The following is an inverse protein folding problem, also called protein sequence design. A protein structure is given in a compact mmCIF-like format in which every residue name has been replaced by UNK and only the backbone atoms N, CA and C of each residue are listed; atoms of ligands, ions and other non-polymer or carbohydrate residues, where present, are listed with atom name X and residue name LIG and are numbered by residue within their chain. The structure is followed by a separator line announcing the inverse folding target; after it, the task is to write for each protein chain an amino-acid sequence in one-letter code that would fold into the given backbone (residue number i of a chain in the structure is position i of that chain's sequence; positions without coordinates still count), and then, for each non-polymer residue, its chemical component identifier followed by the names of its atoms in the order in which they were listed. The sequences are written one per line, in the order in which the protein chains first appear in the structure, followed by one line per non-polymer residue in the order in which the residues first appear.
data_IF_458539482465
#
_entry.id   IF_458539482465
#
_cell.length_a   1.000
_cell.length_b   1.000
_cell.length_c   1.000
_cell.angle_alpha   90.00
_cell.angle_beta   90.00
_cell.angle_gamma   90.00
#
_symmetry.space_group_name_H-M   'P 1'
#
loop_
_entity.id
_entity.type
_entity.pdbx_description
1 polymer ?
#
# COMPACT_ATOMS: atom_id res chain seq x y z
N UNK A 1 2.26 -81.01 -20.07
CA UNK A 1 2.42 -81.05 -18.25
C UNK A 1 2.39 -78.81 -18.47
N UNK A 2 1.14 -77.87 -18.10
CA UNK A 2 1.47 -76.96 -18.37
C UNK A 2 0.81 -76.39 -16.86
N UNK A 3 -0.47 -77.12 -16.33
CA UNK A 3 -0.64 -76.50 -15.04
C UNK A 3 -0.03 -75.97 -14.56
N UNK A 4 1.29 -76.02 -14.06
CA UNK A 4 2.16 -75.45 -12.76
C UNK A 4 2.37 -73.91 -13.12
N UNK A 5 2.67 -73.74 -14.48
CA UNK A 5 3.32 -72.58 -15.02
C UNK A 5 2.52 -71.41 -14.91
N UNK A 6 0.87 -71.66 -15.13
CA UNK A 6 -0.31 -70.95 -15.02
C UNK A 6 -0.37 -70.39 -13.65
N UNK A 7 -0.42 -71.25 -12.36
CA UNK A 7 -0.54 -71.06 -10.95
C UNK A 7 0.66 -70.41 -10.50
N UNK A 8 1.84 -70.48 -10.71
CA UNK A 8 3.13 -69.84 -10.12
C UNK A 8 2.68 -68.05 -11.26
N UNK A 9 2.32 -68.08 -12.38
CA UNK A 9 1.96 -66.52 -12.96
C UNK A 9 1.19 -65.77 -12.25
N UNK A 10 0.17 -66.77 -11.80
CA UNK A 10 -0.97 -65.83 -11.43
C UNK A 10 -1.10 -65.52 -9.39
N UNK A 11 -0.04 -66.25 -9.07
CA UNK A 11 0.54 -65.94 -7.75
C UNK A 11 1.37 -64.78 -7.90
N UNK A 12 2.39 -64.64 -8.68
CA UNK A 12 2.98 -64.01 -9.14
C UNK A 12 2.53 -62.34 -9.23
N UNK A 13 1.56 -62.20 -10.59
CA UNK A 13 0.44 -61.32 -10.83
C UNK A 13 -0.22 -60.46 -9.89
N UNK A 14 -0.96 -61.88 -8.81
CA UNK A 14 -1.37 -61.24 -7.14
C UNK A 14 -0.39 -60.49 -6.67
N UNK A 15 0.91 -60.85 -6.26
CA UNK A 15 1.92 -60.59 -5.52
C UNK A 15 2.36 -58.74 -6.37
N UNK A 16 2.57 -58.71 -7.15
CA UNK A 16 2.81 -57.70 -7.68
C UNK A 16 1.82 -56.51 -7.92
N UNK A 17 0.51 -56.88 -8.05
CA UNK A 17 -0.73 -55.93 -7.64
C UNK A 17 -0.71 -55.64 -6.36
N UNK A 18 -0.74 -56.55 -5.70
CA UNK A 18 -0.62 -56.50 -4.24
C UNK A 18 0.27 -55.04 -3.67
N UNK A 19 1.23 -55.65 -4.29
CA UNK A 19 3.04 -54.19 -3.72
C UNK A 19 2.40 -53.17 -4.66
N UNK A 20 1.55 -52.69 -5.90
CA UNK A 20 0.96 -51.46 -6.67
C UNK A 20 0.19 -50.68 -6.06
N UNK A 21 -0.77 -51.88 -5.51
CA UNK A 21 -2.03 -51.13 -4.52
C UNK A 21 -1.47 -50.43 -3.85
N UNK A 22 -0.27 -51.22 -2.79
CA UNK A 22 0.01 -50.70 -1.46
C UNK A 22 0.80 -49.45 -1.46
N UNK A 23 1.86 -49.55 -2.89
CA UNK A 23 2.31 -47.73 -3.17
C UNK A 23 1.66 -46.79 -3.69
N UNK A 24 0.45 -47.03 -4.25
CA UNK A 24 -0.40 -46.07 -4.83
C UNK A 24 -1.42 -46.02 -3.53
N UNK A 25 -1.74 -46.71 -2.87
CA UNK A 25 -2.59 -46.22 -1.84
C UNK A 25 -1.48 -44.98 -0.68
N UNK A 26 -0.13 -45.12 -0.22
CA UNK A 26 0.65 -44.88 0.26
C UNK A 26 0.79 -42.72 -0.50
N UNK A 27 1.06 -43.24 -1.49
CA UNK A 27 1.09 -42.02 -2.24
C UNK A 27 -0.01 -41.08 -2.61
N UNK A 28 -0.80 -41.36 -2.65
CA UNK A 28 -2.59 -40.96 -2.44
C UNK A 28 -2.77 -40.30 -1.17
N UNK A 29 -2.43 -41.15 -0.03
CA UNK A 29 -2.55 -40.61 1.62
C UNK A 29 -1.02 -39.54 1.80
N UNK A 30 -0.24 -39.57 0.95
CA UNK A 30 1.07 -38.46 0.81
C UNK A 30 0.37 -37.19 0.60
N UNK A 31 -0.13 -37.53 -0.65
CA UNK A 31 -0.63 -36.29 -1.43
C UNK A 31 -1.76 -35.30 -0.75
N UNK A 32 -2.56 -36.20 0.06
CA UNK A 32 -3.51 -35.67 0.58
C UNK A 32 -3.40 -34.86 1.76
N UNK A 33 -2.43 -35.30 2.61
CA UNK A 33 -1.77 -34.61 3.62
C UNK A 33 -0.95 -33.35 3.04
N UNK A 34 0.12 -33.33 2.12
CA UNK A 34 0.47 -32.07 1.43
C UNK A 34 -0.22 -31.00 1.23
N UNK A 35 -1.72 -31.67 0.63
CA UNK A 35 -2.63 -30.37 0.35
C UNK A 35 -3.11 -30.05 1.85
N UNK A 36 -3.22 -30.65 3.05
CA UNK A 36 -3.66 -30.33 4.70
C UNK A 36 -2.69 -29.27 4.65
N UNK A 37 -1.77 -29.68 4.78
CA UNK A 37 -0.72 -28.93 5.06
C UNK A 37 -0.73 -27.62 4.13
N UNK A 38 -0.41 -27.90 3.36
CA UNK A 38 -0.48 -26.28 2.66
C UNK A 38 -1.62 -25.11 2.62
N UNK A 39 -2.43 -26.09 2.87
CA UNK A 39 -4.21 -25.23 2.98
C UNK A 39 -3.92 -24.40 4.73
N UNK A 40 -3.49 -25.23 5.54
CA UNK A 40 -2.95 -24.56 6.99
C UNK A 40 -1.66 -23.18 6.82
N UNK A 41 -0.48 -23.37 5.99
CA UNK A 41 0.20 -22.89 5.74
C UNK A 41 0.00 -21.64 4.67
N UNK A 42 -1.35 -21.95 4.02
CA UNK A 42 -2.31 -20.73 3.20
C UNK A 42 -2.85 -19.68 4.36
N UNK A 43 -3.87 -20.52 5.14
CA UNK A 43 -4.52 -19.87 6.00
C UNK A 43 -4.00 -18.83 6.60
N UNK A 44 -2.80 -19.70 7.17
CA UNK A 44 -1.64 -18.96 8.50
C UNK A 44 -1.31 -17.29 7.57
N UNK A 45 -0.26 -17.70 6.86
CA UNK A 45 0.05 -16.64 6.01
C UNK A 45 -1.21 -15.56 5.45
N UNK A 46 -1.99 -15.88 5.30
CA UNK A 46 -3.29 -14.68 4.89
C UNK A 46 -3.43 -14.15 6.11
N UNK A 47 -3.62 -14.53 7.33
CA UNK A 47 -3.65 -13.63 8.46
C UNK A 47 -2.50 -12.81 8.88
N UNK A 48 -1.23 -13.43 8.95
CA UNK A 48 -0.49 -12.57 8.60
C UNK A 48 0.02 -11.60 7.62
N UNK A 49 -0.22 -11.89 6.59
CA UNK A 49 -0.15 -10.61 5.72
C UNK A 49 -1.68 -9.56 6.05
N UNK A 50 -2.68 -10.02 6.35
CA UNK A 50 -3.75 -8.98 7.01
C UNK A 50 -3.13 -8.30 8.07
N UNK A 51 -2.66 -8.74 9.35
CA UNK A 51 -2.15 -8.46 10.03
C UNK A 51 -1.07 -7.19 9.52
N UNK A 52 0.11 -7.54 8.81
CA UNK A 52 1.20 -6.63 8.53
C UNK A 52 0.20 -5.27 7.40
N UNK A 53 -0.20 -5.56 6.68
CA UNK A 53 -1.71 -4.53 6.18
C UNK A 53 -1.79 -3.49 7.10
N UNK A 54 -2.38 -4.04 8.11
CA UNK A 54 -2.85 -3.12 9.17
C UNK A 54 -1.58 -2.01 10.21
N UNK A 55 -0.65 -3.11 10.01
CA UNK A 55 0.38 -2.41 11.01
C UNK A 55 0.87 -1.44 9.83
N UNK A 56 1.23 -1.43 8.38
CA UNK A 56 1.72 -0.42 7.54
C UNK A 56 0.78 0.47 7.46
N UNK A 57 -0.64 0.68 7.45
CA UNK A 57 -1.88 1.20 7.22
C UNK A 57 -1.42 1.95 8.64
N UNK A 58 -1.36 1.58 9.52
CA UNK A 58 -1.51 2.52 10.76
C UNK A 58 -0.14 3.05 10.89
N UNK A 59 1.64 2.86 10.38
CA UNK A 59 2.33 3.53 9.98
C UNK A 59 2.55 4.68 9.17
N UNK A 60 1.68 4.43 8.04
CA UNK A 60 1.71 4.93 6.74
C UNK A 60 0.45 6.56 7.85
N UNK A 61 -0.14 6.11 8.45
CA UNK A 61 -1.14 7.01 8.82
C UNK A 61 -0.67 8.44 9.73
N UNK A 62 0.45 7.44 10.90
CA UNK A 62 1.04 8.32 11.95
C UNK A 62 2.19 9.30 11.24
N UNK A 63 3.36 8.29 10.30
CA UNK A 63 4.15 9.54 9.37
C UNK A 63 3.33 10.49 8.38
N UNK A 64 2.43 10.07 7.91
CA UNK A 64 1.31 11.01 7.21
C UNK A 64 1.32 12.36 7.95
N UNK A 65 -0.17 11.90 9.54
CA UNK A 65 0.34 13.33 9.96
C UNK A 65 1.59 14.09 11.04
N UNK A 66 2.71 13.95 10.41
CA UNK A 66 3.89 14.29 10.90
C UNK A 66 4.60 15.23 9.47
N UNK A 67 4.02 14.86 8.07
CA UNK A 67 4.57 15.74 6.96
C UNK A 67 4.18 17.09 7.04
N UNK A 68 3.32 17.33 7.24
CA UNK A 68 3.11 18.91 7.63
C UNK A 68 4.39 20.15 8.58
N UNK A 69 4.17 19.47 9.43
CA UNK A 69 4.80 19.83 10.28
C UNK A 69 6.50 19.89 9.46
N UNK A 70 7.23 19.12 8.96
CA UNK A 70 8.22 18.75 8.32
C UNK A 70 8.39 19.85 7.48
N UNK A 71 7.48 19.95 6.46
CA UNK A 71 7.34 20.80 5.29
C UNK A 71 7.42 22.24 6.06
N UNK A 72 6.75 22.79 6.78
CA UNK A 72 7.22 23.59 7.64
C UNK A 72 8.79 24.42 8.19
N UNK A 73 9.21 22.76 8.30
CA UNK A 73 10.86 23.41 8.40
C UNK A 73 11.41 22.84 7.49
N UNK A 74 11.17 22.54 6.32
CA UNK A 74 11.77 22.81 4.86
C UNK A 74 11.66 23.93 4.25
N UNK A 75 10.47 24.94 4.77
CA UNK A 75 10.28 25.82 4.06
C UNK A 75 11.26 27.14 4.66
N UNK A 76 11.77 26.84 5.79
CA UNK A 76 12.07 28.31 6.60
C UNK A 76 13.32 28.45 6.18
N UNK A 77 13.76 29.69 5.62
CA UNK A 77 15.39 30.02 5.55
C UNK A 77 16.06 30.19 6.97
N UNK A 78 17.13 30.30 7.15
CA UNK A 78 18.10 30.25 8.03
C UNK A 78 17.64 30.95 8.99
N UNK A 79 17.33 32.29 8.92
CA UNK A 79 17.22 33.20 9.40
C UNK A 79 15.97 33.46 10.24
N UNK A 80 14.42 32.75 9.46
CA UNK A 80 13.32 32.51 9.72
C UNK A 80 13.74 31.19 10.67
N UNK A 81 14.10 30.34 10.56
CA UNK A 81 14.58 29.06 11.69
C UNK A 81 15.42 29.86 13.14
N UNK A 82 15.73 30.33 12.97
CA UNK A 82 16.35 31.36 14.05
C UNK A 82 15.86 32.19 14.80
N UNK A 83 14.63 32.89 13.95
CA UNK A 83 13.80 33.55 14.91
C UNK A 83 12.24 32.67 15.17
N UNK A 84 12.52 31.59 15.24
CA UNK A 84 11.28 31.09 15.92
C UNK A 84 11.48 31.23 17.80
N UNK A 85 10.42 31.16 18.06
CA UNK A 85 10.28 31.75 19.53
C UNK A 85 10.03 29.92 19.91
N UNK A 86 10.61 29.47 21.54
CA UNK A 86 10.58 28.67 22.06
C UNK A 86 9.09 27.88 22.11
N UNK A 87 8.02 28.76 21.96
CA UNK A 87 6.46 28.19 22.03
C UNK A 87 6.44 27.47 20.50
N UNK A 88 6.66 28.65 19.22
CA UNK A 88 6.84 27.72 18.30
C UNK A 88 7.69 26.72 17.71
N UNK A 89 8.91 26.68 18.49
CA UNK A 89 9.63 25.16 18.43
C UNK A 89 8.84 24.28 18.68
N UNK A 90 8.36 24.64 20.31
CA UNK A 90 8.11 23.44 21.01
C UNK A 90 6.32 22.78 20.16
N UNK A 91 5.94 23.76 20.02
CA UNK A 91 4.80 23.90 18.66
C UNK A 91 4.95 22.56 17.48
N UNK A 92 6.18 22.81 17.16
CA UNK A 92 6.58 21.92 15.62
C UNK A 92 6.91 20.43 16.19
N UNK A 93 7.68 20.44 17.55
CA UNK A 93 8.24 19.12 18.28
C UNK A 93 7.22 18.21 18.73
N UNK A 94 6.45 19.38 19.20
CA UNK A 94 5.01 18.76 20.29
C UNK A 94 3.89 18.35 19.52
N UNK A 95 3.58 16.90 19.68
CA UNK A 95 3.67 15.92 20.32
C UNK A 95 4.98 15.38 19.73
N UNK A 96 6.27 14.41 20.00
CA UNK A 96 7.46 13.95 19.50
C UNK A 96 7.17 14.02 18.09
N UNK A 97 7.81 13.74 17.55
CA UNK A 97 8.23 13.35 16.00
C UNK A 97 8.35 11.45 16.19
N UNK A 98 7.24 10.96 16.13
CA UNK A 98 7.28 9.60 16.10
C UNK A 98 7.45 8.97 14.43
N UNK A 99 8.68 9.00 13.86
CA UNK A 99 8.46 8.43 12.82
C UNK A 99 8.14 6.54 13.14
N UNK A 100 6.99 6.20 12.41
CA UNK A 100 6.61 4.82 12.15
C UNK A 100 7.65 4.36 11.32
N UNK A 101 8.01 2.97 11.94
CA UNK A 101 8.95 2.01 11.05
C UNK A 101 8.06 1.05 10.83
N UNK A 102 7.85 0.78 9.39
CA UNK A 102 7.46 -1.25 9.50
C UNK A 102 7.91 -2.28 10.24
N UNK A 103 7.47 -2.34 10.78
CA UNK A 103 7.77 -3.67 11.56
C UNK A 103 6.77 -4.95 11.57
N UNK A 104 6.95 -5.34 10.14
CA UNK A 104 6.16 -6.70 9.94
C UNK A 104 5.94 -7.88 10.83
N UNK A 105 5.10 -8.38 11.30
CA UNK A 105 4.89 -10.04 12.07
C UNK A 105 5.36 -10.73 11.00
N UNK A 106 6.30 -11.54 11.54
CA UNK A 106 6.96 -12.69 10.77
C UNK A 106 6.69 -13.94 11.57
N UNK A 107 5.82 -14.68 11.39
CA UNK A 107 5.68 -16.09 12.00
C UNK A 107 5.88 -17.05 10.99
N UNK A 108 5.03 -17.05 10.14
CA UNK A 108 4.36 -18.51 9.52
C UNK A 108 5.48 -18.30 8.28
N UNK A 109 5.93 -16.93 7.62
CA UNK A 109 6.57 -17.04 6.65
C UNK A 109 8.22 -17.05 7.10
N UNK A 110 8.51 -16.16 7.76
CA UNK A 110 9.96 -17.25 8.53
C UNK A 110 9.90 -18.40 9.00
N UNK A 111 8.78 -18.97 9.40
CA UNK A 111 9.14 -20.21 9.86
C UNK A 111 9.11 -21.29 8.34
N UNK A 112 8.63 -21.10 7.69
CA UNK A 112 8.49 -21.72 6.21
C UNK A 112 10.17 -21.62 5.62
N UNK A 113 10.37 -20.46 5.44
CA UNK A 113 11.41 -20.36 4.70
C UNK A 113 12.99 -20.83 5.29
N UNK A 114 12.90 -20.81 6.63
CA UNK A 114 13.86 -21.04 7.67
C UNK A 114 13.53 -22.84 7.63
N UNK A 115 13.02 -23.41 7.50
CA UNK A 115 12.48 -24.75 7.63
C UNK A 115 12.71 -25.69 6.65
N UNK A 116 12.91 -24.79 5.48
CA UNK A 116 13.49 -24.92 3.64
C UNK A 116 12.21 -26.00 3.17
N UNK A 117 10.66 -25.75 3.75
CA UNK A 117 9.86 -26.47 3.65
C UNK A 117 8.96 -26.18 2.49
N UNK A 118 9.33 -24.74 1.86
CA UNK A 118 8.97 -24.03 1.07
C UNK A 118 8.50 -25.13 -0.79
N UNK A 119 9.45 -26.35 -0.46
CA UNK A 119 8.62 -27.28 -1.42
C UNK A 119 7.10 -27.74 -1.44
N UNK A 120 6.48 -27.34 -0.35
CA UNK A 120 5.34 -27.87 0.18
C UNK A 120 3.97 -27.06 -0.64
N UNK A 121 4.41 -25.94 -0.78
CA UNK A 121 3.51 -24.89 -1.13
C UNK A 121 3.91 -25.58 -2.66
N UNK A 122 2.74 -25.55 -3.01
CA UNK A 122 2.66 -26.63 -4.87
C UNK A 122 2.54 -24.92 -5.80
N UNK A 123 1.89 -23.79 -5.71
CA UNK A 123 2.14 -22.24 -6.28
C UNK A 123 3.29 -22.12 -6.50
N UNK A 124 3.76 -21.72 -7.82
CA UNK A 124 5.23 -21.65 -8.28
C UNK A 124 5.59 -20.19 -8.00
N UNK A 125 4.59 -19.27 -8.27
CA UNK A 125 5.06 -17.82 -8.25
C UNK A 125 4.42 -17.51 -6.28
N UNK A 126 3.85 -17.93 -5.84
CA UNK A 126 3.73 -17.95 -4.42
C UNK A 126 4.69 -18.36 -3.67
N UNK A 127 5.67 -19.55 -4.02
CA UNK A 127 6.72 -20.07 -3.67
C UNK A 127 7.64 -18.93 -4.16
N UNK A 128 8.12 -18.63 -5.03
CA UNK A 128 8.77 -17.72 -5.07
C UNK A 128 9.08 -16.13 -4.59
N UNK A 129 7.99 -15.66 -4.45
CA UNK A 129 7.61 -14.69 -3.53
C UNK A 129 7.76 -14.80 -1.99
N UNK A 130 7.50 -15.96 -1.71
CA UNK A 130 7.92 -16.13 0.03
C UNK A 130 9.40 -16.16 -0.06
N UNK A 131 10.30 -17.03 -0.78
CA UNK A 131 11.43 -17.09 -1.02
C UNK A 131 12.61 -15.60 -0.90
N UNK A 132 11.89 -14.64 -1.52
CA UNK A 132 12.48 -13.72 -1.24
C UNK A 132 12.29 -12.62 -0.18
N UNK A 133 10.96 -12.82 0.46
CA UNK A 133 10.11 -11.85 1.52
C UNK A 133 11.08 -11.39 2.28
N UNK A 134 12.13 -11.91 3.21
CA UNK A 134 13.24 -11.60 3.63
C UNK A 134 13.78 -10.85 3.20
N UNK A 135 14.38 -10.43 2.34
CA UNK A 135 15.74 -9.83 1.80
C UNK A 135 14.51 -8.69 1.35
N UNK A 136 13.18 -8.56 0.73
CA UNK A 136 12.95 -7.65 0.84
C UNK A 136 12.42 -6.17 1.87
N UNK A 137 12.21 -7.25 3.31
CA UNK A 137 12.59 -6.55 4.04
C UNK A 137 13.43 -5.90 4.59
N UNK A 138 14.09 -6.44 4.35
CA UNK A 138 16.11 -6.32 5.03
C UNK A 138 16.60 -4.87 3.89
N UNK A 139 16.23 -5.50 2.98
CA UNK A 139 16.94 -4.49 1.63
C UNK A 139 15.06 -3.90 0.68
N UNK A 140 14.44 -2.40 1.14
CA UNK A 140 13.49 -2.57 0.51
C UNK A 140 14.01 -2.21 -1.26
N UNK A 141 13.15 -2.22 -2.03
CA UNK A 141 13.69 -1.21 -3.00
C UNK A 141 13.50 0.40 -2.76
N UNK A 142 14.30 1.10 -3.30
CA UNK A 142 14.10 2.44 -3.31
C UNK A 142 13.11 3.07 -4.61
N UNK A 143 12.30 2.39 -4.32
CA UNK A 143 11.01 2.59 -5.44
C UNK A 143 9.99 1.65 -5.21
N UNK A 144 8.58 1.83 -4.32
CA UNK A 144 7.59 0.41 -4.44
C UNK A 144 7.24 -0.01 -5.78
N UNK A 145 6.98 -1.00 -6.26
CA UNK A 145 5.93 -1.34 -7.03
C UNK A 145 5.10 -0.90 -7.67
N UNK A 146 4.67 0.24 -8.22
CA UNK A 146 3.55 1.12 -8.70
C UNK A 146 3.51 3.09 -8.82
N UNK A 147 5.05 2.80 -9.12
CA UNK A 147 5.26 4.22 -9.73
C UNK A 147 5.32 4.85 -8.40
N UNK A 148 5.62 6.98 -8.79
CA UNK A 148 5.59 7.82 -7.51
C UNK A 148 4.25 7.63 -7.27
N UNK A 149 4.10 7.52 -5.78
CA UNK A 149 2.80 7.56 -4.49
C UNK A 149 2.21 9.07 -5.06
N UNK A 150 1.15 9.66 -5.42
CA UNK A 150 0.97 10.65 -5.83
C UNK A 150 0.85 11.74 -4.32
N UNK A 151 1.99 12.48 -4.85
CA UNK A 151 2.06 13.57 -3.73
C UNK A 151 0.59 13.83 -3.51
N UNK A 152 0.00 13.93 -2.21
CA UNK A 152 -1.18 14.46 -1.76
C UNK A 152 -1.16 15.98 -1.28
N UNK A 153 -2.03 16.59 -3.04
CA UNK A 153 -2.04 17.90 -2.71
C UNK A 153 -1.09 18.80 -1.62
N UNK A 154 0.08 19.08 -2.27
CA UNK A 154 0.77 20.30 -2.04
C UNK A 154 -0.09 21.53 -2.40
N UNK A 155 -0.52 21.97 -3.54
CA UNK A 155 -1.55 22.83 -3.94
C UNK A 155 -2.73 23.35 -3.31
N UNK A 156 -3.09 23.19 -2.28
CA UNK A 156 -3.89 23.46 -1.45
C UNK A 156 -3.62 24.54 -0.56
N UNK A 157 -2.71 24.73 0.48
CA UNK A 157 -2.28 25.55 1.01
C UNK A 157 -1.11 26.57 1.17
N UNK A 158 -0.94 26.99 0.35
CA UNK A 158 -0.09 28.34 0.35
C UNK A 158 -0.70 29.52 -1.02
N UNK A 159 -1.52 29.99 -0.69
CA UNK A 159 -2.08 31.51 -0.85
C UNK A 159 -2.15 32.59 0.29
N UNK A 160 -1.09 33.84 0.56
CA UNK A 160 -0.98 34.74 1.28
C UNK A 160 -2.15 35.86 0.36
N UNK A 161 -2.81 36.59 1.66
CA UNK A 161 -3.50 37.77 0.84
C UNK A 161 -2.91 38.82 0.16
N UNK A 162 -3.55 39.19 -0.56
CA UNK A 162 -3.51 40.44 -0.95
C UNK A 162 -5.16 40.93 -1.48
N UNK A 163 -5.65 41.49 -0.44
CA UNK A 163 -6.46 42.70 -0.55
C UNK A 163 -6.52 43.61 -1.90
N UNK A 164 -7.31 43.60 -2.58
CA UNK A 164 -7.79 44.50 -3.79
C UNK A 164 -9.00 44.46 -4.29
N UNK A 165 -10.08 45.04 -3.46
CA UNK A 165 -11.65 45.93 -4.19
C UNK A 165 -11.68 45.77 -5.29
N UNK A 166 -12.27 45.08 -6.20
CA UNK A 166 -13.19 45.30 -7.50
C UNK A 166 -14.24 44.72 -7.79
N UNK A 167 -15.24 45.66 -7.28
CA UNK A 167 -16.46 45.55 -8.08
C UNK A 167 -17.02 44.29 -8.98
N UNK A 168 -18.17 43.77 -8.23
CA UNK A 168 -18.84 42.55 -9.02
C UNK A 168 -20.03 43.31 -10.33
N UNK A 169 -19.65 43.19 -10.96
CA UNK A 169 -20.49 43.05 -12.64
C UNK A 169 -22.09 42.31 -12.35
N UNK A 170 -22.93 43.22 -12.00
CA UNK A 170 -24.44 42.73 -12.12
C UNK A 170 -24.47 42.92 -13.53
N UNK A 171 -25.09 41.64 -14.45
CA UNK A 171 -25.58 41.34 -15.27
C UNK A 171 -27.12 41.98 -15.30
N UNK A 172 -27.45 42.52 -15.63
CA UNK A 172 -29.34 42.81 -16.12
C UNK A 172 -29.61 42.78 -17.45
N UNK A 173 -30.39 42.17 -17.73
CA UNK A 173 -31.07 42.15 -19.06
C UNK A 173 -31.82 43.07 -19.54
N UNK A 174 -31.52 43.35 -20.78
CA UNK A 174 -32.77 43.60 -21.99
C UNK A 174 -34.09 44.55 -22.15
N UNK A 175 -33.65 45.88 -22.73
CA UNK A 175 -35.00 46.36 -23.26
C UNK A 175 -34.47 47.39 -23.75
N UNK A 176 -34.20 48.14 -25.01
CA UNK A 176 -34.94 48.91 -25.98
C UNK A 176 -35.30 50.20 -25.72
N UNK A 177 -35.10 51.17 -26.62
CA UNK A 177 -35.57 51.89 -27.21
C UNK A 177 -35.26 53.30 -27.03
N UNK A 178 -34.64 53.76 -28.73
CA UNK A 178 -35.38 54.92 -29.41
C UNK A 178 -34.92 56.34 -28.23
N UNK A 179 -33.94 57.22 -29.24
CA UNK A 179 -33.55 58.52 -29.82
C UNK A 179 -33.81 59.42 -29.20
N UNK A 180 -32.92 60.57 -29.58
CA UNK A 180 -33.00 61.93 -29.98
C UNK A 180 -32.57 63.24 -28.49
N UNK A 181 -32.23 63.85 -28.85
CA UNK A 181 -31.82 65.32 -28.72
C UNK A 181 -30.57 65.64 -27.46
N UNK A 182 -29.78 66.69 -27.83
CA UNK A 182 -28.87 67.67 -27.59
C UNK A 182 -29.93 69.13 -27.67
N UNK A 183 -29.85 70.32 -26.90
CA UNK A 183 -28.08 70.86 -26.39
C UNK A 183 -28.67 71.58 -25.28
N UNK A 184 -27.60 71.71 -24.24
CA UNK A 184 -27.67 73.04 -23.63
C UNK A 184 -28.49 73.90 -23.03
N UNK A 185 -28.07 74.49 -21.92
CA UNK A 185 -27.69 75.65 -21.46
C UNK A 185 -27.33 76.03 -19.83
N UNK A 186 -26.14 76.82 -20.17
CA UNK A 186 -26.35 77.90 -18.89
C UNK A 186 -25.45 77.43 -17.86
N UNK A 187 -24.05 77.94 -17.56
CA UNK A 187 -23.75 79.18 -17.15
C UNK A 187 -23.34 79.21 -15.31
N UNK A 188 -22.21 79.01 -15.12
CA UNK A 188 -21.14 80.25 -13.90
C UNK A 188 -21.22 80.20 -12.83
N UNK A 189 -21.04 79.92 -11.49
CA UNK A 189 -20.46 80.60 -10.51
C UNK A 189 -19.99 79.51 -9.87
N UNK A 190 -18.23 79.96 -8.91
CA UNK A 190 -17.56 80.62 -8.58
C UNK A 190 -17.71 81.00 -6.92
N UNK A 191 -16.52 80.51 -6.44
CA UNK A 191 -16.83 81.18 -5.04
C UNK A 191 -15.42 79.86 -4.13
#
# INVERSE_FOLDING_TARGET
MPRRSTELLQEFIVIVIGVFVALAAESWWSEREDRRIEREIREDMVAEFEANIRILEADLAANEGARPRMAILEGLSSEALMALTDEQMTGIFSPPFDWSGFDPAMGTVQALVESGNLAVVSDREMRLGLARWTGLLENPPLQPPGGPVPAAGSDALIRPGSGGRTVVGQRTTRAADTSQSVPDTFRHHGG
#
